data_IF_103495714381
#
_entry.id   IF_103495714381
#
_cell.length_a   1.000
_cell.length_b   1.000
_cell.length_c   1.000
_cell.angle_alpha   90.00
_cell.angle_beta   90.00
_cell.angle_gamma   90.00
#
_symmetry.space_group_name_H-M   'P 1'
#
loop_
_entity.id
_entity.type
_entity.pdbx_description
1 polymer ?
#
# COMPACT_ATOMS: atom_id res chain seq x y z
N UNK A 1 9.58 9.52 -15.01
CA UNK A 1 9.84 9.05 -13.49
C UNK A 1 9.21 8.10 -12.97
N UNK A 2 9.82 7.19 -12.35
CA UNK A 2 9.34 5.64 -11.81
C UNK A 2 9.35 5.77 -10.13
N UNK A 3 8.31 5.36 -9.78
CA UNK A 3 8.43 5.55 -7.98
C UNK A 3 8.64 4.01 -8.08
N UNK A 4 8.91 3.31 -6.66
CA UNK A 4 8.88 2.19 -6.41
C UNK A 4 8.54 2.18 -4.84
N UNK A 5 6.98 1.33 -4.47
CA UNK A 5 6.15 1.58 -3.55
C UNK A 5 6.16 0.23 -2.65
N UNK A 6 7.22 0.44 -1.74
CA UNK A 6 6.67 -1.13 -1.27
C UNK A 6 5.31 -0.49 0.26
N UNK A 7 4.53 -1.38 0.28
CA UNK A 7 3.12 -1.55 1.20
C UNK A 7 2.66 -2.95 1.94
N UNK A 8 2.22 -2.31 3.35
CA UNK A 8 1.92 -3.54 4.23
C UNK A 8 0.54 -3.20 5.09
N UNK A 9 -0.30 -4.05 5.37
CA UNK A 9 -1.49 -3.75 5.91
C UNK A 9 -1.59 -4.59 7.18
N UNK A 10 -1.85 -4.45 8.60
CA UNK A 10 -1.81 -5.11 9.28
C UNK A 10 -2.83 -5.07 10.52
N UNK A 11 -3.04 -5.85 11.21
CA UNK A 11 -4.54 -5.49 11.67
C UNK A 11 -4.34 -6.79 13.08
N UNK A 12 -4.82 -5.83 14.27
CA UNK A 12 -4.73 -7.16 15.43
C UNK A 12 -5.72 -7.90 15.36
N UNK A 13 -6.71 -8.14 15.14
CA UNK A 13 -7.71 -8.98 14.84
C UNK A 13 -8.76 -8.91 13.78
N UNK A 14 -9.03 -9.46 13.43
CA UNK A 14 -9.60 -9.47 11.87
C UNK A 14 -11.61 -9.65 11.71
N UNK A 15 -12.31 -8.44 11.82
CA UNK A 15 -12.18 -6.83 12.69
C UNK A 15 -11.17 -6.36 13.80
N UNK A 16 -10.72 -5.38 13.99
CA UNK A 16 -9.87 -5.09 14.97
C UNK A 16 -9.25 -3.93 14.67
N UNK A 17 -8.12 -3.30 15.43
CA UNK A 17 -7.83 -2.39 15.23
C UNK A 17 -6.01 -2.75 14.11
N UNK A 18 -6.31 -1.91 13.28
CA UNK A 18 -4.95 -1.79 12.50
C UNK A 18 -4.21 -0.81 11.81
N UNK A 19 -3.19 -1.09 11.17
CA UNK A 19 -2.43 -0.30 10.76
C UNK A 19 -1.62 -0.29 9.23
N UNK A 20 -1.45 0.38 8.03
CA UNK A 20 -0.99 0.49 7.07
C UNK A 20 0.28 1.43 7.38
N UNK A 21 1.64 0.64 6.49
CA UNK A 21 2.49 1.87 5.63
C UNK A 21 2.84 1.71 4.65
N UNK A 22 3.52 2.65 3.91
CA UNK A 22 4.16 2.34 2.60
C UNK A 22 5.60 3.27 2.73
N UNK A 23 6.55 2.73 1.98
CA UNK A 23 8.01 3.01 1.70
C UNK A 23 8.29 3.44 0.04
N UNK A 24 8.10 4.55 0.01
CA UNK A 24 8.48 4.86 -1.04
C UNK A 24 9.67 5.54 -1.44
N UNK A 25 10.60 5.10 -3.01
CA UNK A 25 11.56 5.46 -3.75
C UNK A 25 11.42 7.21 -4.44
N UNK A 26 11.98 8.02 -3.68
CA UNK A 26 12.40 9.67 -4.19
C UNK A 26 13.63 10.08 -4.53
N UNK A 27 13.51 10.99 -5.04
CA UNK A 27 14.80 11.15 -6.24
C UNK A 27 15.91 11.67 -5.00
N UNK A 28 16.88 11.76 -4.98
CA UNK A 28 18.27 11.77 -4.13
C UNK A 28 18.34 10.48 -3.63
N UNK A 29 18.26 9.56 -4.05
CA UNK A 29 17.98 8.30 -3.31
C UNK A 29 17.58 8.27 -1.41
N UNK A 30 16.75 9.12 -1.21
CA UNK A 30 16.52 8.72 -0.49
C UNK A 30 14.85 8.04 -0.46
N UNK A 31 14.04 7.56 0.95
CA UNK A 31 12.74 7.14 0.77
C UNK A 31 11.97 8.02 1.31
N UNK A 32 10.75 7.89 1.60
CA UNK A 32 9.35 8.41 2.32
C UNK A 32 8.95 7.21 2.88
N UNK A 33 9.07 7.22 4.32
CA UNK A 33 8.08 6.43 4.55
C UNK A 33 7.03 6.85 5.45
N UNK A 34 5.84 6.22 5.19
CA UNK A 34 4.48 7.00 5.95
C UNK A 34 3.42 5.72 6.43
N UNK A 35 2.88 5.99 7.87
CA UNK A 35 2.46 5.16 8.59
C UNK A 35 1.42 5.38 8.93
N UNK A 36 0.13 4.65 9.12
CA UNK A 36 -0.63 5.56 10.03
C UNK A 36 -1.63 4.28 10.79
N UNK A 37 -2.49 4.20 11.92
CA UNK A 37 -3.41 3.68 12.33
C UNK A 37 -4.64 3.83 12.14
N UNK A 38 -5.53 2.74 12.09
CA UNK A 38 -7.03 2.97 12.50
C UNK A 38 -7.48 1.63 12.89
N UNK A 39 -8.75 2.41 13.36
CA UNK A 39 -9.72 1.67 14.31
C UNK A 39 -10.90 0.84 13.27
N UNK A 40 -11.10 -0.09 13.98
CA UNK A 40 -11.93 -0.91 13.79
C UNK A 40 -11.77 -1.30 11.76
N UNK A 41 -10.61 -1.93 11.80
CA UNK A 41 -10.79 -2.08 10.31
C UNK A 41 -10.59 -3.39 10.00
N UNK A 42 -9.99 -3.92 9.11
CA UNK A 42 -9.70 -5.53 8.59
C UNK A 42 -8.29 -5.72 8.09
N UNK A 43 -7.40 -6.92 7.57
CA UNK A 43 -6.36 -6.55 7.26
C UNK A 43 -6.37 -6.73 5.42
N UNK A 44 -7.44 -7.05 4.99
CA UNK A 44 -7.40 -6.36 3.49
C UNK A 44 -7.60 -5.21 3.21
N UNK A 45 -8.69 -4.28 4.27
CA UNK A 45 -8.63 -2.74 4.12
C UNK A 45 -7.11 -1.90 4.56
N UNK A 46 -6.32 -2.57 5.30
CA UNK A 46 -4.99 -1.93 5.45
C UNK A 46 -4.11 -2.23 4.33
N UNK A 47 -4.58 -3.32 3.84
CA UNK A 47 -3.19 -3.39 2.46
C UNK A 47 -3.63 -2.07 1.47
N UNK A 48 -5.09 -1.97 1.69
CA UNK A 48 -5.56 -1.12 0.25
C UNK A 48 -5.23 0.08 0.90
N UNK A 49 -5.58 0.87 2.01
CA UNK A 49 -4.82 1.89 2.50
C UNK A 49 -3.71 2.76 2.30
N UNK A 50 -2.84 1.09 2.44
CA UNK A 50 -1.57 1.33 2.08
C UNK A 50 -1.28 1.64 0.33
N UNK A 51 -1.68 1.15 -0.17
CA UNK A 51 -1.53 0.88 -1.73
C UNK A 51 -2.17 2.64 -2.04
N UNK A 52 -3.27 3.22 -1.63
CA UNK A 52 -3.86 4.57 -1.76
C UNK A 52 -3.66 5.82 -1.98
N UNK A 53 -2.58 5.23 -0.20
CA UNK A 53 -2.06 6.64 0.13
C UNK A 53 -0.55 6.26 -0.59
N UNK A 54 0.09 5.51 -0.58
CA UNK A 54 1.13 5.31 -1.61
C UNK A 54 1.10 5.62 -2.63
N UNK A 55 0.21 5.58 -3.94
CA UNK A 55 -0.18 5.95 -4.84
C UNK A 55 -0.44 7.61 -5.35
N UNK A 56 -1.24 8.36 -4.11
CA UNK A 56 -1.64 9.37 -3.46
C UNK A 56 -0.47 10.18 -3.56
N UNK A 57 0.48 9.76 -2.70
CA UNK A 57 1.64 10.32 -2.20
C UNK A 57 2.28 10.79 -3.78
N UNK A 58 2.32 9.47 -4.24
CA UNK A 58 3.33 9.81 -5.46
C UNK A 58 2.63 10.46 -6.31
N UNK A 59 1.60 10.59 -6.47
CA UNK A 59 0.80 11.27 -7.81
C UNK A 59 0.82 13.46 -7.11
N UNK A 60 1.25 13.22 -5.98
CA UNK A 60 1.18 14.63 -5.75
C UNK A 60 2.48 15.19 -5.69
N UNK A 61 3.62 14.23 -5.85
CA UNK A 61 4.76 14.37 -6.02
C UNK A 61 5.24 14.23 -7.66
N UNK A 62 4.39 13.95 -8.22
CA UNK A 62 4.52 14.35 -9.66
C UNK A 62 5.09 13.05 -10.56
N UNK A 63 4.47 11.94 -10.05
CA UNK A 63 5.24 10.30 -10.57
C UNK A 63 3.90 10.12 -11.14
N UNK A 64 4.41 8.99 -12.43
CA UNK A 64 3.48 9.00 -13.52
C UNK A 64 3.07 7.61 -13.42
N UNK A 65 4.59 6.76 -13.26
CA UNK A 65 5.08 5.29 -14.15
C UNK A 65 5.16 4.99 -12.71
N UNK A 66 4.28 3.49 -11.67
CA UNK A 66 4.62 3.88 -10.19
C UNK A 66 4.30 2.22 -10.40
N UNK A 67 5.53 1.17 -9.60
CA UNK A 67 5.30 -0.21 -9.34
C UNK A 67 4.94 -0.39 -7.70
N UNK A 68 3.93 -0.92 -7.01
CA UNK A 68 3.56 -1.04 -5.99
C UNK A 68 3.81 -2.50 -6.14
N UNK A 69 5.08 -2.93 -4.68
CA UNK A 69 5.36 -4.60 -4.35
C UNK A 69 4.47 -4.34 -3.00
N UNK A 70 3.82 -5.98 -3.15
CA UNK A 70 3.01 -6.14 -1.73
C UNK A 70 2.51 -7.80 -1.71
N UNK A 71 2.86 -7.97 -0.25
CA UNK A 71 2.46 -9.81 -0.08
C UNK A 71 0.81 -9.62 -0.29
N UNK A 72 0.02 -8.49 -0.26
CA UNK A 72 -1.34 -9.20 -0.39
C UNK A 72 -1.76 -9.71 -1.98
N UNK A 73 -2.10 -10.91 -1.60
CA UNK A 73 -3.05 -11.53 -2.89
C UNK A 73 -3.86 -11.34 -3.17
N UNK A 74 -4.69 -10.89 -2.32
CA UNK A 74 -5.90 -9.97 -2.13
C UNK A 74 -6.15 -8.55 -2.93
N UNK A 75 -4.88 -7.99 -3.21
CA UNK A 75 -4.74 -6.57 -3.66
C UNK A 75 -4.44 -6.84 -5.29
N UNK A 76 -3.26 -8.13 -5.61
CA UNK A 76 -2.90 -8.42 -6.18
C UNK A 76 -3.26 -8.89 -7.52
N UNK A 77 -4.38 -10.14 -7.09
CA UNK A 77 -4.77 -10.74 -8.04
C UNK A 77 -6.30 -9.82 -8.14
N UNK A 78 -6.90 -9.06 -7.88
CA UNK A 78 -7.95 -8.44 -8.34
C UNK A 78 -7.61 -7.39 -8.82
N UNK A 79 -6.46 -6.69 -9.17
CA UNK A 79 -6.21 -6.03 -10.38
C UNK A 79 -5.14 -7.00 -11.32
N UNK A 80 -4.45 -7.40 -11.20
CA UNK A 80 -4.14 -8.26 -12.06
C UNK A 80 -4.74 -9.07 -12.67
N UNK A 81 -5.20 -9.80 -12.27
CA UNK A 81 -6.54 -11.30 -13.24
C UNK A 81 -7.83 -10.67 -13.61
N UNK A 82 -7.65 -9.21 -13.10
CA UNK A 82 -8.93 -8.34 -14.17
C UNK A 82 -10.12 -8.69 -13.76
N UNK A 83 -9.97 -8.67 -12.28
CA UNK A 83 -11.32 -9.00 -11.39
C UNK A 83 -11.54 -7.64 -11.44
N UNK A 84 -11.50 -6.41 -10.88
CA UNK A 84 -11.59 -5.24 -10.57
C UNK A 84 -12.95 -4.80 -11.93
N UNK A 85 -12.28 -4.90 -13.38
CA UNK A 85 -12.87 -4.56 -13.94
C UNK A 85 -14.02 -5.35 -14.14
N UNK A 86 -14.32 -6.47 -13.88
CA UNK A 86 -15.56 -6.94 -13.88
C UNK A 86 -16.63 -6.67 -12.90
N UNK A 87 -15.45 -6.58 -11.68
CA UNK A 87 -16.71 -5.76 -10.56
C UNK A 87 -16.70 -4.62 -10.73
N UNK A 88 -16.50 -3.72 -11.65
CA UNK A 88 -16.67 -2.53 -12.01
C UNK A 88 -18.22 -2.37 -12.94
N UNK A 89 -17.92 -3.67 -13.92
CA UNK A 89 -19.17 -3.70 -14.45
C UNK A 89 -20.84 -4.06 -14.26
N UNK A 90 -20.26 -4.97 -12.78
CA UNK A 90 -21.62 -5.61 -12.04
C UNK A 90 -21.69 -4.34 -10.80
N UNK A 91 -20.67 -3.33 -10.87
CA UNK A 91 -21.63 -2.23 -9.75
C UNK A 91 -21.09 -2.76 -8.44
N UNK A 92 -19.99 -3.66 -8.30
CA UNK A 92 -19.57 -3.92 -7.49
C UNK A 92 -20.78 -5.03 -6.46
N UNK A 93 -21.26 -5.42 -7.43
CA UNK A 93 -22.83 -6.01 -6.80
C UNK A 93 -22.46 -7.17 -5.83
N UNK A 94 -22.31 -7.05 -4.26
CA UNK A 94 -22.20 -8.64 -3.68
C UNK A 94 -20.40 -8.54 -2.69
N UNK A 95 -19.64 -7.20 -3.46
CA UNK A 95 -18.28 -7.32 -3.18
C UNK A 95 -18.29 -6.40 -2.08
N UNK A 96 -17.32 -6.47 -0.93
CA UNK A 96 -16.31 -5.90 0.40
C UNK A 96 -15.87 -4.95 -0.17
N UNK A 97 -15.55 -3.55 0.30
CA UNK A 97 -15.00 -2.83 0.53
C UNK A 97 -14.37 -2.08 -0.76
N UNK A 98 -15.53 -1.69 -1.19
CA UNK A 98 -16.42 -1.00 -2.59
C UNK A 98 -15.73 0.32 -2.63
N UNK A 99 -15.81 1.40 -1.25
CA UNK A 99 -15.29 2.28 -1.14
C UNK A 99 -13.32 2.45 -1.88
N UNK A 100 -13.03 1.92 -1.21
CA UNK A 100 -11.85 1.34 -1.75
C UNK A 100 -10.91 0.83 -2.85
N UNK A 101 -12.37 0.30 -3.32
CA UNK A 101 -11.82 -0.27 -4.99
C UNK A 101 -12.34 0.87 -5.35
N UNK A 102 -13.37 1.63 -5.79
CA UNK A 102 -13.80 2.45 -6.22
C UNK A 102 -12.16 3.81 -6.37
N UNK A 103 -11.69 4.33 -4.94
CA UNK A 103 -11.03 5.32 -4.85
C UNK A 103 -9.25 4.54 -5.49
N UNK A 104 -9.22 3.27 -5.75
CA UNK A 104 -7.75 2.54 -6.23
C UNK A 104 -8.36 2.57 -7.51
N UNK A 105 -9.24 2.14 -8.06
CA UNK A 105 -9.83 2.53 -9.60
C UNK A 105 -9.13 3.68 -10.27
N UNK A 106 -9.67 4.62 -9.17
CA UNK A 106 -9.46 6.15 -10.32
C UNK A 106 -8.14 6.70 -10.44
N UNK A 107 -7.51 6.60 -9.25
CA UNK A 107 -5.77 5.99 -9.12
C UNK A 107 -5.01 5.23 -10.20
N UNK A 108 -5.50 4.31 -10.42
CA UNK A 108 -5.13 3.17 -11.79
C UNK A 108 -5.51 3.75 -12.70
N UNK A 109 -6.36 4.50 -12.90
CA UNK A 109 -6.83 4.84 -14.09
C UNK A 109 -6.03 6.36 -14.92
N UNK A 110 -5.40 6.91 -13.51
CA UNK A 110 -4.77 8.14 -13.80
C UNK A 110 -2.86 8.26 -13.67
N UNK A 111 -2.67 7.18 -13.31
CA UNK A 111 -0.87 6.70 -13.25
C UNK A 111 -1.17 5.27 -14.06
N UNK A 112 0.03 5.33 -15.03
CA UNK A 112 0.78 3.70 -15.14
C UNK A 112 1.03 2.81 -14.04
N UNK A 113 0.05 2.06 -13.08
CA UNK A 113 0.67 1.24 -12.12
C UNK A 113 0.64 -0.06 -12.57
N UNK A 114 2.07 -0.59 -11.74
CA UNK A 114 2.56 -1.96 -12.35
C UNK A 114 2.53 -2.24 -10.44
N UNK A 115 1.37 -3.44 -10.31
CA UNK A 115 1.32 -4.35 -9.06
C UNK A 115 2.21 -5.84 -9.05
N UNK A 116 3.29 -5.58 -8.08
CA UNK A 116 3.70 -7.03 -8.21
C UNK A 116 3.75 -7.82 -7.06
N UNK A 117 2.99 -8.97 -6.51
CA UNK A 117 3.16 -9.34 -5.34
C UNK A 117 4.44 -9.80 -5.07
N UNK A 118 5.01 -10.19 -3.89
CA UNK A 118 6.17 -10.33 -3.49
C UNK A 118 5.60 -11.27 -2.15
N UNK A 119 6.06 -12.58 -1.56
CA UNK A 119 6.15 -13.17 -0.69
C UNK A 119 5.80 -12.73 1.00
N UNK A 120 6.62 -11.40 0.96
CA UNK A 120 6.93 -10.83 2.47
C UNK A 120 8.08 -11.11 2.92
N UNK A 121 8.06 -11.33 3.77
CA UNK A 121 9.19 -11.47 4.71
C UNK A 121 10.68 -11.00 4.67
N UNK A 122 11.15 -11.77 5.35
CA UNK A 122 12.66 -11.79 5.77
C UNK A 122 14.16 -11.54 4.65
N UNK A 123 13.73 -11.46 3.40
CA UNK A 123 14.55 -11.25 2.39
C UNK A 123 14.78 -9.74 1.79
N UNK A 124 13.72 -9.01 2.20
CA UNK A 124 13.78 -7.70 1.20
C UNK A 124 13.71 -6.79 2.98
N UNK A 125 14.62 -6.01 3.05
CA UNK A 125 14.76 -4.70 3.82
C UNK A 125 14.05 -3.86 4.12
N UNK A 126 13.12 -3.67 2.74
CA UNK A 126 11.94 -2.61 2.73
C UNK A 126 10.99 -3.59 3.12
N UNK A 127 10.50 -4.44 2.69
CA UNK A 127 9.50 -5.31 2.68
C UNK A 127 9.06 -5.43 4.45
N UNK A 128 10.08 -5.97 4.85
CA UNK A 128 10.30 -6.21 6.19
C UNK A 128 10.01 -4.83 7.36
N UNK A 129 10.68 -3.60 6.71
CA UNK A 129 10.40 -2.37 7.21
C UNK A 129 8.81 -1.86 7.45
N UNK A 130 8.22 -1.79 6.25
CA UNK A 130 6.72 -2.08 6.48
C UNK A 130 6.07 -2.79 6.96
N UNK A 131 6.41 -3.89 6.82
CA UNK A 131 5.38 -4.68 8.05
C UNK A 131 5.59 -4.13 9.25
N UNK A 132 7.19 -4.20 9.70
CA UNK A 132 7.56 -3.34 11.03
C UNK A 132 6.36 -2.22 11.94
N UNK A 133 6.12 -1.58 10.72
CA UNK A 133 5.46 -0.02 11.18
C UNK A 133 3.92 -0.24 10.65
N UNK A 134 3.39 -1.18 9.57
CA UNK A 134 1.71 -1.22 10.02
C UNK A 134 1.51 -2.42 10.92
N UNK A 135 2.45 -3.24 11.78
CA UNK A 135 2.04 -4.14 13.01
C UNK A 135 2.30 -3.42 14.07
N UNK A 136 3.47 -2.62 14.12
CA UNK A 136 3.87 -1.56 15.30
C UNK A 136 3.01 -0.50 15.78
N UNK A 137 2.23 0.20 14.64
CA UNK A 137 1.03 1.43 14.98
C UNK A 137 -0.43 0.82 14.83
N UNK A 138 -0.63 -0.36 14.38
CA UNK A 138 -2.15 -1.03 14.84
C UNK A 138 -1.65 -1.13 16.18
N UNK A 139 -3.51 -0.55 16.60
CA UNK A 139 -3.53 -0.05 17.62
C UNK A 139 -3.20 1.24 18.92
N UNK A 140 -2.48 1.47 18.16
CA UNK A 140 -1.98 3.38 18.93
C UNK A 140 -2.96 4.06 18.24
N UNK A 141 -2.95 5.48 18.71
CA UNK A 141 -3.60 6.60 18.43
C UNK A 141 -3.03 7.45 17.60
N UNK A 142 -1.89 6.65 16.81
CA UNK A 142 -0.82 7.64 15.75
C UNK A 142 -2.20 7.64 14.40
N UNK A 143 -2.10 8.92 14.21
CA UNK A 143 -2.63 8.86 12.87
C UNK A 143 -1.33 9.21 11.56
N UNK A 144 -1.59 10.13 10.25
CA UNK A 144 -0.38 9.97 9.29
C UNK A 144 0.94 10.13 9.78
N UNK A 145 1.91 9.18 10.00
CA UNK A 145 3.11 10.30 9.95
C UNK A 145 4.16 9.60 9.01
N UNK A 146 5.11 10.90 8.42
CA UNK A 146 5.73 10.59 7.01
C UNK A 146 7.18 10.95 7.76
N UNK A 147 7.98 10.06 7.17
CA UNK A 147 9.79 9.78 7.24
C UNK A 147 10.84 10.19 6.35
N UNK A 148 11.69 10.70 6.00
CA UNK A 148 12.23 10.57 5.13
C UNK A 148 13.41 9.36 5.93
N UNK A 149 13.83 8.68 4.88
CA UNK A 149 14.84 7.71 5.56
C UNK A 149 16.11 7.55 4.35
N UNK A 150 17.45 7.29 4.34
CA UNK A 150 18.33 7.60 3.39
C UNK A 150 18.31 5.96 3.56
N UNK A 151 18.75 5.33 2.21
CA UNK A 151 19.02 4.19 1.21
C UNK A 151 20.11 3.74 1.78
N UNK A 152 20.42 3.72 3.08
CA UNK A 152 21.77 3.27 3.81
C UNK A 152 21.54 1.89 3.03
N UNK A 153 20.36 1.07 3.11
CA UNK A 153 20.59 -0.46 3.01
C UNK A 153 21.51 -0.89 1.33
N UNK A 154 21.25 0.12 0.55
CA UNK A 154 22.10 -0.11 -0.46
C UNK A 154 23.39 -0.09 -0.83
N UNK A 155 23.90 0.90 -0.03
CA UNK A 155 25.29 0.92 -0.40
C UNK A 155 26.61 -0.04 0.34
N UNK A 156 26.04 -1.45 0.09
CA UNK A 156 26.43 -2.83 0.71
C UNK A 156 26.86 -3.54 -0.08
#
# INVERSE_FOLDING_TARGET
>A
MNAVIYTDGSCKSNPGNGGWAFLMSIANGNMLLSYGAVENTTNNRMEMTAVINGLLKAQSLGYKDVTIITDSKYVENTINNGWLDKWIDSSFAGKKNIDRWVRLYGLLCSMNVKIKWTKGHHEDPYNMLVDHYASTVAGTNMTITESLIKREYEKK
#
